data_IF_917199603344
#
_entry.id   IF_917199603344
#
_cell.length_a   1.000
_cell.length_b   1.000
_cell.length_c   1.000
_cell.angle_alpha   90.00
_cell.angle_beta   90.00
_cell.angle_gamma   90.00
#
_symmetry.space_group_name_H-M   'P 1'
#
loop_
_entity.id
_entity.type
_entity.pdbx_description
1 polymer ?
#
# COMPACT_ATOMS: atom_id res chain seq x y z
N UNK A 1 7.40 -16.62 -31.34
CA UNK A 1 6.96 -15.44 -31.96
C UNK A 1 5.87 -14.87 -30.67
N UNK A 2 6.31 -14.31 -29.89
CA UNK A 2 5.92 -14.11 -28.26
C UNK A 2 5.45 -12.14 -28.79
N UNK A 3 4.34 -11.82 -29.31
CA UNK A 3 4.06 -10.47 -30.06
C UNK A 3 2.74 -10.13 -29.54
N UNK A 4 2.02 -11.11 -28.89
CA UNK A 4 0.42 -11.11 -28.76
C UNK A 4 -0.27 -10.44 -27.60
N UNK A 5 0.92 -10.48 -26.58
CA UNK A 5 0.38 -10.56 -25.38
C UNK A 5 0.43 -8.92 -24.37
N UNK A 6 1.25 -7.90 -24.55
CA UNK A 6 1.26 -6.68 -24.55
C UNK A 6 -0.07 -5.51 -24.82
N UNK A 7 -0.57 -6.23 -26.44
CA UNK A 7 -1.66 -5.63 -26.61
C UNK A 7 -2.91 -5.57 -25.78
N UNK A 8 -3.11 -6.31 -24.94
CA UNK A 8 -4.64 -6.44 -24.73
C UNK A 8 -4.83 -5.87 -23.22
N UNK A 9 -3.42 -5.18 -22.32
CA UNK A 9 -3.36 -4.45 -21.02
C UNK A 9 -4.41 -3.34 -21.28
N UNK A 10 -3.51 -2.62 -22.44
CA UNK A 10 -4.31 -1.38 -23.22
C UNK A 10 -5.47 -0.79 -23.14
N UNK A 11 -6.48 -1.91 -23.40
CA UNK A 11 -8.06 -1.67 -23.73
C UNK A 11 -8.98 -1.66 -22.27
N UNK A 12 -7.69 -2.34 -21.14
CA UNK A 12 -9.23 -2.69 -19.74
C UNK A 12 -9.05 -1.08 -19.30
N UNK A 13 -8.77 -0.21 -19.39
CA UNK A 13 -9.28 1.08 -19.16
C UNK A 13 -8.91 0.98 -17.61
N UNK A 14 -8.40 0.40 -17.06
CA UNK A 14 -8.11 0.43 -15.30
C UNK A 14 -6.98 1.56 -15.55
N UNK A 15 -7.19 2.78 -15.51
CA UNK A 15 -6.76 4.09 -14.71
C UNK A 15 -6.01 3.18 -13.26
N UNK A 16 -4.93 2.81 -13.48
CA UNK A 16 -4.37 3.14 -11.73
C UNK A 16 -4.21 4.58 -11.27
N UNK A 17 -5.14 5.83 -11.28
CA UNK A 17 -4.92 6.63 -10.82
C UNK A 17 -5.68 6.24 -9.73
N UNK A 18 -5.48 5.51 -8.50
CA UNK A 18 -5.75 5.68 -6.93
C UNK A 18 -4.85 6.67 -6.88
N UNK A 19 -5.32 8.29 -7.06
CA UNK A 19 -5.14 9.14 -5.71
C UNK A 19 -4.24 8.64 -4.76
N UNK A 20 -3.47 8.91 -4.13
CA UNK A 20 -2.39 8.85 -3.00
C UNK A 20 -3.87 9.37 -1.86
N UNK A 21 -4.58 8.57 -1.81
CA UNK A 21 -5.45 9.04 -0.86
C UNK A 21 -4.55 8.24 0.59
N UNK A 22 -4.42 9.55 0.86
CA UNK A 22 -3.84 9.79 2.25
C UNK A 22 -4.44 9.32 3.59
N UNK A 23 -4.26 7.83 3.72
CA UNK A 23 -5.35 6.73 4.56
C UNK A 23 -4.87 7.28 5.70
N UNK A 24 -5.50 8.24 6.32
CA UNK A 24 -5.76 9.30 7.43
C UNK A 24 -5.81 7.58 8.48
N UNK A 25 -4.49 7.01 9.03
CA UNK A 25 -4.54 5.69 9.74
C UNK A 25 -5.39 6.14 11.17
N UNK A 26 -6.72 5.41 11.60
CA UNK A 26 -6.45 6.05 13.14
C UNK A 26 -6.14 6.03 13.86
N UNK A 27 -6.03 6.63 15.22
CA UNK A 27 -5.34 5.82 16.02
C UNK A 27 -6.36 5.46 17.05
N UNK A 28 -5.77 4.22 17.91
CA UNK A 28 -3.96 4.03 17.82
C UNK A 28 -3.30 3.45 17.18
N UNK A 29 -3.85 2.80 15.78
CA UNK A 29 -3.24 1.99 14.93
C UNK A 29 -2.14 3.24 14.30
N UNK A 30 -2.47 4.27 14.17
CA UNK A 30 -1.47 4.94 13.45
C UNK A 30 -0.06 5.09 13.87
N UNK A 31 -0.16 5.18 15.52
CA UNK A 31 0.91 5.22 16.46
C UNK A 31 1.66 3.54 16.51
N UNK A 32 0.90 2.32 16.54
CA UNK A 32 1.26 0.96 16.54
C UNK A 32 1.96 0.60 14.70
N UNK A 33 1.76 1.66 13.81
CA UNK A 33 2.40 1.17 12.75
C UNK A 33 3.52 1.69 12.80
N UNK A 34 3.76 3.17 13.47
CA UNK A 34 4.59 3.98 13.38
C UNK A 34 5.89 3.40 13.78
N UNK A 35 5.13 2.92 14.98
CA UNK A 35 6.15 2.35 16.01
C UNK A 35 7.11 0.84 15.58
N UNK A 36 6.05 0.11 14.65
CA UNK A 36 6.39 -1.38 14.26
C UNK A 36 7.43 -0.97 12.81
N UNK A 37 7.28 0.24 12.10
CA UNK A 37 8.29 0.77 11.07
C UNK A 37 9.61 1.12 11.72
N UNK A 38 9.70 2.27 12.58
CA UNK A 38 10.51 2.50 13.83
C UNK A 38 11.45 1.43 14.55
N UNK A 39 11.06 -0.18 14.79
CA UNK A 39 11.98 -1.15 15.19
C UNK A 39 11.83 -2.03 14.51
N UNK A 40 11.04 -2.26 13.38
CA UNK A 40 11.25 -3.87 12.72
C UNK A 40 11.20 -3.48 11.32
N UNK A 41 11.42 -1.79 10.76
CA UNK A 41 11.23 -1.53 9.40
C UNK A 41 9.61 -2.08 8.58
N UNK A 42 10.08 -1.28 7.19
CA UNK A 42 8.60 -1.01 6.64
C UNK A 42 7.78 -2.10 6.09
N UNK A 43 8.96 -3.30 6.34
CA UNK A 43 7.58 -4.62 6.29
C UNK A 43 7.02 -4.97 7.33
N UNK A 44 7.54 -4.68 8.06
CA UNK A 44 7.07 -4.76 9.66
C UNK A 44 5.87 -4.40 9.75
N UNK A 45 5.36 -3.23 9.36
CA UNK A 45 4.98 -2.00 9.68
C UNK A 45 3.55 -2.32 8.57
N UNK A 46 3.77 -2.80 7.12
CA UNK A 46 3.07 -3.38 6.08
C UNK A 46 2.51 -4.41 6.81
N UNK A 47 2.71 -5.54 7.24
CA UNK A 47 2.55 -6.46 7.52
C UNK A 47 1.18 -6.45 8.68
N UNK A 48 1.88 -5.48 9.83
CA UNK A 48 0.63 -4.89 11.03
C UNK A 48 -0.54 -4.62 10.34
N UNK A 49 -0.16 -3.74 9.64
CA UNK A 49 -1.62 -2.62 9.10
C UNK A 49 -2.12 -4.02 8.07
N UNK A 50 -1.87 -4.53 7.47
CA UNK A 50 -2.56 -5.33 6.45
C UNK A 50 -3.22 -6.52 7.07
N UNK A 51 -3.00 -6.94 8.40
CA UNK A 51 -3.24 -7.84 9.10
C UNK A 51 -4.69 -6.85 10.34
N UNK A 52 -4.35 -5.61 10.17
CA UNK A 52 -5.09 -5.12 11.11
C UNK A 52 -6.39 -4.43 10.36
N UNK A 53 -6.08 -4.31 9.27
CA UNK A 53 -7.52 -3.72 8.05
C UNK A 53 -7.52 -4.27 6.67
N UNK A 54 -7.40 -5.55 6.08
CA UNK A 54 -7.34 -6.05 5.59
C UNK A 54 -6.91 -5.79 4.22
N UNK A 55 -6.24 -4.58 4.05
CA UNK A 55 -5.62 -3.90 3.08
C UNK A 55 -4.96 -4.57 1.93
N UNK A 56 -5.09 -4.32 0.61
CA UNK A 56 -3.81 -5.31 -0.03
C UNK A 56 -2.38 -4.63 0.09
N UNK A 57 -1.71 -5.54 -0.74
CA UNK A 57 -0.15 -5.04 -0.13
C UNK A 57 -0.01 -3.93 -0.71
N UNK A 58 -0.54 -3.26 -2.01
CA UNK A 58 -0.11 -2.17 -2.52
C UNK A 58 -0.70 -1.04 -1.72
N UNK A 59 -2.09 -0.84 -1.62
CA UNK A 59 -2.31 -0.32 -0.30
C UNK A 59 -1.30 0.23 0.82
N UNK A 60 -0.86 -0.89 1.22
CA UNK A 60 -0.78 -0.57 2.82
C UNK A 60 1.12 -0.48 2.82
N UNK A 61 1.22 -0.79 1.36
CA UNK A 61 3.08 0.14 1.35
C UNK A 61 2.94 1.46 1.18
N UNK A 62 1.55 1.70 0.86
CA UNK A 62 1.47 3.66 -0.04
C UNK A 62 0.98 3.99 1.34
N UNK A 63 0.46 3.83 2.35
CA UNK A 63 -0.32 4.22 3.72
C UNK A 63 1.00 3.90 4.34
N UNK A 64 1.55 3.11 4.65
CA UNK A 64 3.50 3.01 5.70
C UNK A 64 4.04 3.62 4.96
N UNK A 65 4.45 4.31 3.65
CA UNK A 65 5.28 5.28 3.15
C UNK A 65 4.79 6.68 3.12
N UNK A 66 3.22 7.06 3.23
CA UNK A 66 3.21 8.40 3.71
C UNK A 66 3.62 8.75 4.77
N UNK A 67 3.66 8.06 5.97
CA UNK A 67 4.40 8.24 7.32
C UNK A 67 5.69 8.86 7.85
N UNK A 68 6.18 8.88 6.09
CA UNK A 68 7.59 9.64 6.24
C UNK A 68 7.45 11.20 6.50
N UNK A 69 6.31 11.81 6.34
CA UNK A 69 6.91 13.44 6.67
C UNK A 69 7.34 13.49 7.94
#
# INVERSE_FOLDING_TARGET
MVRGWIRRIRESGVTVDADPVAVLLPEPLRAEVSAARGRDGEVAAVRLLRRRTGLDLLSAVRAVRSLEV
#
